data_IF_727818554444
#
_entry.id   IF_727818554444
#
_cell.length_a   1.000
_cell.length_b   1.000
_cell.length_c   1.000
_cell.angle_alpha   90.00
_cell.angle_beta   90.00
_cell.angle_gamma   90.00
#
_symmetry.space_group_name_H-M   'P 1'
#
loop_
_entity.id
_entity.type
_entity.pdbx_description
1 polymer ?
#
# COMPACT_ATOMS: atom_id res chain seq x y z
N UNK A 1 -4.71 6.33 -5.04
CA UNK A 1 -3.40 7.41 -5.69
C UNK A 1 -4.19 8.90 -6.29
N UNK A 2 -5.06 8.74 -7.22
CA UNK A 2 -5.88 9.84 -7.35
C UNK A 2 -6.40 10.80 -6.11
N UNK A 3 -6.99 9.75 -5.73
CA UNK A 3 -7.75 10.59 -4.71
C UNK A 3 -6.61 11.69 -3.05
N UNK A 4 -5.50 10.85 -3.28
CA UNK A 4 -4.70 10.98 -2.39
C UNK A 4 -4.01 12.40 -3.08
N UNK A 5 -3.51 12.79 -4.35
CA UNK A 5 -3.15 13.76 -5.09
C UNK A 5 -1.58 13.48 -5.69
N UNK A 6 -1.77 12.04 -5.90
CA UNK A 6 -0.14 11.05 -6.20
C UNK A 6 -0.29 11.59 -7.62
N UNK A 7 0.88 12.13 -8.25
CA UNK A 7 1.01 12.60 -9.58
C UNK A 7 1.02 10.84 -10.62
N UNK A 8 0.62 11.40 -11.35
CA UNK A 8 1.05 10.13 -12.22
C UNK A 8 2.37 9.34 -12.46
N UNK A 9 2.43 8.25 -11.97
CA UNK A 9 3.92 7.52 -11.34
C UNK A 9 4.22 5.75 -11.95
N UNK A 10 4.84 5.27 -11.69
CA UNK A 10 4.82 3.60 -11.41
C UNK A 10 4.26 3.47 -9.69
N UNK A 11 3.07 2.53 -10.44
CA UNK A 11 2.55 2.03 -8.85
C UNK A 11 2.94 0.85 -8.32
N UNK A 12 4.17 -0.08 -7.49
CA UNK A 12 4.64 -1.27 -8.06
C UNK A 12 3.34 -2.08 -7.13
N UNK A 13 3.06 -3.06 -7.36
CA UNK A 13 2.35 -4.19 -6.93
C UNK A 13 3.11 -5.45 -6.83
N UNK A 14 2.71 -5.84 -5.34
CA UNK A 14 3.72 -6.89 -4.69
C UNK A 14 2.87 -8.11 -4.53
N UNK A 15 4.09 -9.23 -4.96
CA UNK A 15 4.20 -10.20 -4.64
C UNK A 15 5.54 -11.18 -3.71
N UNK A 16 4.45 -10.98 -2.69
CA UNK A 16 5.67 -11.10 -1.51
C UNK A 16 5.44 -12.72 -0.73
N UNK A 17 5.43 -13.50 -1.75
CA UNK A 17 6.28 -14.96 -1.33
C UNK A 17 7.07 -15.75 -2.01
N UNK A 18 7.84 -16.97 -1.77
CA UNK A 18 8.00 -17.97 -2.99
C UNK A 18 6.77 -18.61 -3.89
N UNK A 19 6.94 -17.75 -5.11
CA UNK A 19 5.97 -18.03 -5.91
C UNK A 19 6.84 -19.51 -6.51
N UNK A 20 5.87 -20.25 -7.28
CA UNK A 20 6.72 -21.53 -7.67
C UNK A 20 6.47 -21.13 -9.36
N UNK A 21 7.12 -21.83 -10.22
CA UNK A 21 7.06 -21.17 -11.95
C UNK A 21 5.42 -21.44 -12.43
N UNK A 22 5.27 -22.75 -12.24
CA UNK A 22 3.78 -22.85 -12.45
C UNK A 22 2.36 -21.83 -11.50
N UNK A 23 2.62 -21.48 -10.46
CA UNK A 23 1.96 -20.04 -9.75
C UNK A 23 2.35 -19.22 -10.79
N UNK A 24 3.72 -18.64 -10.63
CA UNK A 24 3.57 -17.50 -11.97
C UNK A 24 2.54 -17.41 -13.31
N UNK A 25 3.11 -18.54 -13.98
CA UNK A 25 2.17 -18.94 -15.26
C UNK A 25 0.57 -18.57 -14.81
N UNK A 26 -0.34 -19.65 -14.07
CA UNK A 26 -1.13 -19.69 -14.03
C UNK A 26 -2.39 -18.45 -12.74
N UNK A 27 -1.70 -17.86 -12.03
CA UNK A 27 -1.57 -16.46 -11.20
C UNK A 27 -1.32 -15.67 -11.52
N UNK A 28 -0.06 -15.31 -11.40
CA UNK A 28 0.54 -14.21 -11.03
C UNK A 28 0.75 -13.36 -12.63
N UNK A 29 1.02 -13.97 -13.57
CA UNK A 29 0.93 -13.60 -14.88
C UNK A 29 -0.60 -12.39 -15.44
N UNK A 30 -1.67 -13.36 -15.30
CA UNK A 30 -2.97 -13.11 -15.35
C UNK A 30 -3.61 -12.22 -14.57
N UNK A 31 -3.35 -11.98 -13.30
CA UNK A 31 -3.43 -10.61 -12.43
C UNK A 31 -2.97 -9.67 -12.91
N UNK A 32 -1.57 -9.64 -13.23
CA UNK A 32 -0.43 -8.37 -13.95
C UNK A 32 -1.24 -8.20 -15.06
N UNK A 33 -1.63 -8.86 -15.74
CA UNK A 33 -2.38 -8.82 -17.42
C UNK A 33 -3.62 -7.58 -16.81
N UNK A 34 -4.35 -8.51 -15.86
CA UNK A 34 -5.80 -7.43 -15.52
C UNK A 34 -5.34 -6.11 -15.00
N UNK A 35 -4.20 -6.03 -13.81
CA UNK A 35 -3.83 -4.61 -13.31
C UNK A 35 -3.64 -3.83 -14.53
N UNK A 36 -2.48 -4.52 -15.37
CA UNK A 36 -2.47 -3.81 -16.92
C UNK A 36 -3.45 -2.70 -17.67
N UNK A 37 -4.66 -3.63 -17.38
CA UNK A 37 -5.19 -3.33 -18.25
C UNK A 37 -6.64 -2.35 -17.47
N UNK A 38 -6.60 -2.51 -16.29
CA UNK A 38 -7.36 -1.50 -15.20
C UNK A 38 -6.72 -0.86 -14.74
N UNK A 39 -5.41 -0.49 -14.45
CA UNK A 39 -5.29 0.88 -14.48
C UNK A 39 -4.88 1.57 -15.21
N UNK A 40 -5.97 3.13 -14.64
CA UNK A 40 -6.48 4.41 -15.30
C UNK A 40 -5.21 5.31 -15.07
N UNK A 41 -5.94 6.76 -15.02
CA UNK A 41 -4.95 7.93 -14.68
C UNK A 41 -3.61 8.56 -14.95
N UNK A 42 -3.04 7.88 -16.27
CA UNK A 42 -1.38 7.85 -16.60
C UNK A 42 -0.55 7.18 -15.91
N UNK A 43 -1.29 6.01 -14.68
CA UNK A 43 -0.17 5.18 -13.84
C UNK A 43 0.40 4.42 -14.74
N UNK A 44 1.71 3.62 -13.97
CA UNK A 44 2.10 2.83 -14.82
C UNK A 44 2.36 1.67 -14.29
N UNK A 45 2.34 0.30 -14.33
CA UNK A 45 2.31 -1.04 -13.41
C UNK A 45 4.13 -1.07 -13.05
N UNK A 46 4.33 -1.23 -12.09
CA UNK A 46 5.36 -1.36 -11.38
C UNK A 46 5.30 -2.96 -11.00
N UNK A 47 6.14 -3.60 -10.47
CA UNK A 47 6.45 -4.83 -9.66
C UNK A 47 7.21 -5.23 -8.85
N UNK A 48 7.07 -5.45 -7.79
CA UNK A 48 7.20 -5.93 -6.44
C UNK A 48 7.61 -7.11 -6.24
N UNK A 49 8.77 -7.87 -6.60
CA UNK A 49 8.87 -9.34 -6.46
C UNK A 49 10.35 -10.25 -6.72
N UNK A 50 10.91 -11.35 -6.49
CA UNK A 50 11.86 -11.84 -6.89
C UNK A 50 12.26 -11.75 -7.95
N UNK A 51 13.18 -11.88 -8.29
CA UNK A 51 13.95 -12.00 -9.90
C UNK A 51 13.25 -12.53 -10.65
N UNK A 52 12.90 -13.79 -10.96
CA UNK A 52 12.34 -14.64 -11.64
C UNK A 52 10.96 -13.97 -11.73
N UNK A 53 10.29 -13.78 -10.97
CA UNK A 53 9.03 -12.60 -11.10
C UNK A 53 8.80 -11.73 -11.79
N UNK A 54 9.33 -10.80 -11.34
CA UNK A 54 9.91 -9.58 -12.25
C UNK A 54 10.62 -10.16 -13.56
N UNK A 55 11.26 -10.46 -13.88
CA UNK A 55 11.56 -10.56 -15.41
C UNK A 55 10.44 -11.60 -16.36
N UNK A 56 9.52 -12.77 -15.72
CA UNK A 56 8.79 -12.84 -16.33
C UNK A 56 7.56 -12.24 -17.02
N UNK A 57 7.12 -10.98 -15.76
CA UNK A 57 5.99 -10.01 -15.65
C UNK A 57 6.67 -8.97 -16.71
N UNK A 58 7.94 -8.25 -16.34
CA UNK A 58 8.67 -7.35 -17.29
C UNK A 58 8.71 -7.95 -18.71
N UNK A 59 8.81 -9.07 -19.27
CA UNK A 59 9.21 -9.91 -20.52
C UNK A 59 7.57 -10.43 -20.68
N UNK A 60 6.62 -10.01 -20.10
CA UNK A 60 5.34 -10.26 -20.75
C UNK A 60 4.62 -8.61 -20.78
N UNK A 61 5.52 -7.73 -21.20
CA UNK A 61 5.15 -6.49 -21.02
C UNK A 61 3.68 -5.83 -20.05
N UNK A 62 3.79 -6.57 -18.88
CA UNK A 62 2.71 -6.08 -17.67
C UNK A 62 3.67 -4.99 -16.58
N UNK A 63 4.39 -5.05 -16.89
CA UNK A 63 5.43 -4.38 -15.72
C UNK A 63 6.44 -3.45 -16.55
N UNK A 64 6.71 -2.14 -16.36
CA UNK A 64 7.54 -1.17 -17.01
C UNK A 64 8.78 -1.14 -15.72
N UNK A 65 8.70 -1.15 -14.46
CA UNK A 65 10.10 -1.33 -13.38
C UNK A 65 9.69 -2.43 -12.75
N UNK A 66 11.23 -2.90 -11.93
CA UNK A 66 11.23 -3.79 -11.33
C UNK A 66 11.48 -3.26 -9.79
N UNK A 67 11.09 -3.87 -8.70
CA UNK A 67 11.71 -3.25 -7.14
C UNK A 67 12.15 -4.86 -7.15
N UNK A 68 13.27 -5.47 -7.16
CA UNK A 68 13.39 -6.53 -6.75
C UNK A 68 13.47 -6.75 -5.25
N UNK A 69 13.04 -8.07 -4.60
CA UNK A 69 13.20 -8.31 -3.03
C UNK A 69 14.51 -9.41 -3.55
N UNK A 70 15.57 -8.76 -3.65
CA UNK A 70 17.22 -9.82 -3.29
C UNK A 70 17.29 -10.19 -1.56
N UNK A 71 16.26 -9.36 -0.50
CA UNK A 71 17.46 -9.48 0.96
C UNK A 71 16.29 -11.31 0.73
N UNK A 72 15.39 -11.66 0.35
CA UNK A 72 14.60 -12.85 0.36
C UNK A 72 15.31 -13.88 -0.59
N UNK A 73 16.74 -14.56 0.13
CA UNK A 73 17.57 -15.28 -0.41
C UNK A 73 17.08 -16.66 -0.49
N UNK A 74 16.07 -16.57 0.56
CA UNK A 74 15.57 -18.61 0.82
C UNK A 74 14.67 -18.57 -0.96
N UNK A 75 14.36 -17.51 -1.28
CA UNK A 75 12.92 -18.05 -2.44
C UNK A 75 13.33 -18.16 -3.65
N UNK A 76 13.20 -19.31 -4.04
CA UNK A 76 13.42 -20.19 -5.21
C UNK A 76 13.33 -19.15 -6.51
N UNK A 77 12.78 -17.69 -6.67
CA UNK A 77 12.51 -16.94 -7.44
C UNK A 77 13.91 -16.34 -8.03
N UNK A 78 14.86 -16.39 -6.55
CA UNK A 78 16.12 -15.89 -6.57
C UNK A 78 17.19 -15.85 -6.72
N UNK A 79 16.79 -17.76 -6.54
CA UNK A 79 18.27 -18.76 -6.65
C UNK A 79 18.40 -18.77 -8.34
N UNK A 80 19.90 -18.67 -8.76
CA UNK A 80 20.20 -18.43 -9.61
C UNK A 80 20.13 -17.65 -11.00
N UNK A 81 18.83 -16.63 -10.67
CA UNK A 81 18.32 -15.59 -11.62
C UNK A 81 19.54 -14.30 -11.24
N UNK A 82 19.23 -14.20 -12.98
CA UNK A 82 19.87 -12.57 -12.67
C UNK A 82 19.11 -11.12 -12.47
N UNK A 83 19.33 -9.97 -11.61
CA UNK A 83 18.47 -9.27 -11.62
C UNK A 83 18.00 -8.90 -12.98
N UNK A 84 16.53 -8.40 -12.96
CA UNK A 84 15.81 -7.97 -14.24
C UNK A 84 16.22 -7.09 -14.83
N UNK A 85 16.29 -6.64 -16.36
CA UNK A 85 17.17 -5.44 -16.77
C UNK A 85 16.08 -4.41 -16.38
N UNK A 86 14.72 -4.47 -16.22
CA UNK A 86 13.98 -3.02 -15.67
C UNK A 86 14.38 -3.05 -14.33
N UNK A 87 15.21 -3.53 -13.88
CA UNK A 87 15.12 -2.97 -12.08
C UNK A 87 15.79 -1.62 -11.85
N UNK A 88 14.37 -1.22 -10.79
CA UNK A 88 14.42 0.14 -10.66
C UNK A 88 15.13 0.30 -8.97
N UNK A 89 15.24 -0.07 -8.41
CA UNK A 89 15.08 -0.70 -6.51
C UNK A 89 15.71 -2.71 -6.51
N UNK A 90 16.66 -2.13 -5.76
CA UNK A 90 16.88 -3.91 -5.50
C UNK A 90 16.83 -3.20 -3.86
N UNK A 91 16.29 -3.93 -3.10
CA UNK A 91 15.79 -4.72 -1.84
C UNK A 91 16.97 -5.40 -1.08
N UNK A 92 18.05 -5.25 -1.20
CA UNK A 92 19.08 -6.62 -0.84
C UNK A 92 19.81 -7.07 0.30
N UNK A 93 19.17 -6.44 1.26
CA UNK A 93 19.74 -6.39 2.76
C UNK A 93 18.58 -5.58 3.87
N UNK A 94 18.55 -6.66 5.14
CA UNK A 94 17.76 -6.21 6.15
C UNK A 94 18.38 -5.76 7.32
N UNK A 95 18.21 -4.66 8.01
CA UNK A 95 19.18 -4.60 9.23
C UNK A 95 18.03 -4.58 10.66
N UNK A 96 18.37 -5.63 10.85
CA UNK A 96 17.12 -5.82 12.17
C UNK A 96 17.65 -4.97 13.70
N UNK A 97 16.52 -4.17 14.04
CA UNK A 97 16.43 -4.07 15.29
C UNK A 97 17.29 -2.43 15.33
N UNK A 98 16.91 -2.06 13.97
CA UNK A 98 18.20 -0.15 13.75
C UNK A 98 17.19 0.89 14.75
N UNK A 99 18.31 1.32 15.35
CA UNK A 99 18.24 1.99 16.72
C UNK A 99 17.23 1.92 17.66
N UNK A 100 17.64 0.36 17.64
CA UNK A 100 16.68 -0.90 18.98
C UNK A 100 14.77 0.02 18.45
N UNK A 101 14.32 0.25 17.21
CA UNK A 101 13.03 0.19 17.38
C UNK A 101 12.70 -0.78 16.00
N UNK A 102 12.65 -0.47 15.01
CA UNK A 102 12.18 -1.30 13.87
C UNK A 102 13.27 -1.97 12.70
N UNK A 103 12.98 -2.36 12.00
CA UNK A 103 13.47 -3.37 11.31
C UNK A 103 13.75 -2.23 9.64
N UNK A 104 15.18 -2.17 9.11
CA UNK A 104 14.74 -1.24 8.34
C UNK A 104 15.46 -2.38 6.60
N UNK A 105 15.07 -2.02 5.81
CA UNK A 105 15.51 -2.59 4.60
C UNK A 105 16.39 -1.61 4.06
N UNK A 106 17.39 -1.57 3.44
CA UNK A 106 18.15 -1.45 2.41
C UNK A 106 17.93 -1.41 1.17
N UNK A 107 18.05 -0.19 0.33
CA UNK A 107 17.71 -0.14 -1.24
C UNK A 107 18.19 0.48 -2.09
N UNK A 108 19.35 -0.22 -3.08
CA UNK A 108 19.68 0.42 -4.28
C UNK A 108 19.04 0.75 -5.50
N UNK A 109 19.07 1.93 -5.53
CA UNK A 109 18.65 2.57 -6.72
C UNK A 109 19.77 2.69 -7.97
N UNK A 110 18.82 2.34 -9.40
CA UNK A 110 19.50 1.88 -10.26
C UNK A 110 19.52 3.35 -11.06
N UNK A 111 18.69 4.37 -10.82
CA UNK A 111 18.81 5.58 -11.43
C UNK A 111 18.07 5.71 -12.71
N UNK A 112 17.65 4.54 -13.22
CA UNK A 112 16.70 4.16 -14.46
C UNK A 112 15.12 5.02 -14.79
N UNK A 113 14.98 5.62 -13.54
CA UNK A 113 13.45 5.63 -14.00
C UNK A 113 13.54 6.60 -12.43
N UNK A 114 12.87 8.27 -12.57
CA UNK A 114 12.80 9.18 -11.37
C UNK A 114 11.61 8.54 -10.88
N UNK A 115 11.87 8.71 -9.22
CA UNK A 115 10.81 8.61 -8.16
C UNK A 115 10.45 9.95 -8.17
N UNK A 116 9.33 9.92 -7.76
CA UNK A 116 8.09 10.82 -7.18
C UNK A 116 8.47 11.40 -5.69
N UNK A 117 8.44 12.46 -5.37
CA UNK A 117 8.64 12.80 -4.26
C UNK A 117 7.65 13.99 -3.53
N UNK A 118 6.87 14.25 -4.37
CA UNK A 118 6.22 15.17 -4.51
C UNK A 118 4.36 14.17 -4.63
N UNK A 119 3.88 13.83 -3.05
CA UNK A 119 2.42 14.22 -3.24
C UNK A 119 1.82 15.41 -3.31
N UNK A 120 0.98 15.71 -4.41
CA UNK A 120 0.16 17.20 -3.76
C UNK A 120 -1.06 16.74 -2.45
N UNK A 121 -0.62 16.99 -1.54
CA UNK A 121 -1.49 17.01 -0.61
C UNK A 121 -3.01 17.51 -1.25
N UNK A 122 -4.09 16.64 -0.80
CA UNK A 122 -4.94 17.35 -1.54
C UNK A 122 -5.14 18.59 -0.75
N UNK A 123 -5.61 19.09 -1.78
CA UNK A 123 -6.61 20.91 -1.18
C UNK A 123 -7.01 20.46 -0.06
N UNK A 124 -6.17 20.89 0.86
CA UNK A 124 -7.27 21.62 2.31
C UNK A 124 -8.70 21.41 1.75
N UNK A 125 -9.61 20.55 1.92
CA UNK A 125 -10.74 20.78 2.07
C UNK A 125 -11.32 21.65 2.34
N UNK A 126 -11.68 23.01 1.74
CA UNK A 126 -12.24 24.20 2.20
C UNK A 126 -13.35 23.79 2.87
N UNK A 127 -13.18 23.90 4.24
CA UNK A 127 -14.42 23.15 5.08
C UNK A 127 -15.72 24.60 5.40
N UNK A 128 -15.32 25.41 5.33
CA UNK A 128 -16.34 26.97 5.11
C UNK A 128 -17.15 26.74 3.65
N UNK A 129 -16.83 26.26 3.12
CA UNK A 129 -17.26 26.17 1.54
C UNK A 129 -18.62 25.19 1.47
N UNK A 130 -18.33 23.59 2.31
CA UNK A 130 -19.14 22.68 2.01
C UNK A 130 -20.44 22.99 3.45
N UNK A 131 -21.16 22.50 2.47
CA UNK A 131 -23.17 22.69 3.19
C UNK A 131 -22.74 21.33 4.31
N UNK A 132 -23.73 21.45 5.45
CA UNK A 132 -23.46 20.45 6.72
C UNK A 132 -23.85 19.30 6.28
N UNK A 133 -24.07 18.77 5.04
CA UNK A 133 -24.39 17.63 4.34
C UNK A 133 -23.09 16.99 4.27
N UNK A 134 -22.37 17.92 3.12
CA UNK A 134 -21.30 17.86 2.34
C UNK A 134 -19.97 17.55 3.68
N UNK A 135 -20.41 18.47 4.46
CA UNK A 135 -19.39 17.96 5.57
C UNK A 135 -19.25 16.87 6.82
N UNK A 136 -20.56 16.54 6.36
CA UNK A 136 -21.08 14.70 7.35
C UNK A 136 -20.41 13.80 6.64
N UNK A 137 -20.62 13.79 5.17
CA UNK A 137 -20.02 12.75 4.45
C UNK A 137 -18.93 13.12 4.25
N UNK A 138 -18.16 14.16 4.37
CA UNK A 138 -16.61 14.15 4.77
C UNK A 138 -16.01 13.54 5.71
N UNK A 139 -16.73 13.76 6.79
CA UNK A 139 -16.38 13.39 8.16
C UNK A 139 -16.67 11.71 8.10
N UNK A 140 -17.39 11.02 7.72
CA UNK A 140 -18.05 9.76 7.25
C UNK A 140 -17.02 8.85 6.84
N UNK A 141 -16.79 9.61 5.78
CA UNK A 141 -15.80 9.48 4.50
C UNK A 141 -14.04 8.84 5.32
N UNK A 142 -14.08 10.33 6.00
CA UNK A 142 -12.68 10.13 6.60
C UNK A 142 -12.39 9.16 7.92
N UNK A 143 -13.70 9.10 8.58
CA UNK A 143 -13.62 7.58 9.65
C UNK A 143 -13.76 6.63 9.14
N UNK A 144 -14.37 6.10 7.39
CA UNK A 144 -14.00 4.99 7.17
C UNK A 144 -12.71 4.49 6.82
N UNK A 145 -12.14 5.37 6.18
CA UNK A 145 -10.58 5.41 6.37
C UNK A 145 -9.80 5.26 7.44
N UNK A 146 -9.44 5.66 8.24
CA UNK A 146 -9.23 5.67 10.09
C UNK A 146 -9.79 4.07 10.36
N UNK A 147 -11.14 4.10 10.64
CA UNK A 147 -11.83 3.15 11.08
C UNK A 147 -10.32 1.35 10.23
N UNK A 148 -10.40 1.65 8.67
CA UNK A 148 -9.56 0.63 8.18
C UNK A 148 -8.18 0.30 8.86
N UNK A 149 -7.65 1.86 8.78
CA UNK A 149 -6.17 1.81 9.69
C UNK A 149 -6.04 1.10 10.93
N UNK A 150 -7.30 1.51 11.78
CA UNK A 150 -7.43 1.18 13.08
C UNK A 150 -7.34 -0.40 13.09
N UNK A 151 -8.53 -0.90 12.61
CA UNK A 151 -8.90 -2.07 12.54
C UNK A 151 -7.95 -3.22 12.35
N UNK A 152 -6.92 -2.78 11.68
CA UNK A 152 -5.79 -3.81 11.77
C UNK A 152 -4.98 -3.74 13.11
N UNK A 153 -4.65 -2.43 13.72
CA UNK A 153 -3.64 -2.16 15.13
C UNK A 153 -4.57 -2.51 16.27
N UNK A 154 -5.80 -2.59 16.19
CA UNK A 154 -6.41 -2.41 17.94
C UNK A 154 -7.37 -3.84 17.77
N UNK A 155 -7.31 -4.54 16.54
CA UNK A 155 -7.52 -6.03 16.41
C UNK A 155 -6.46 -7.31 16.09
N UNK A 156 -5.35 -6.61 16.32
CA UNK A 156 -4.15 -7.81 16.35
C UNK A 156 -4.13 -8.26 17.47
N UNK A 157 -3.89 -9.33 17.92
CA UNK A 157 -3.95 -10.32 19.33
C UNK A 157 -3.34 -9.43 20.46
N UNK A 158 -3.73 -8.08 20.53
CA UNK A 158 -2.97 -7.75 21.90
C UNK A 158 -3.90 -7.97 23.15
N UNK A 159 -3.38 -9.13 23.94
CA UNK A 159 -3.60 -9.47 25.37
C UNK A 159 -3.97 -8.80 26.84
N UNK A 160 -3.83 -7.51 25.81
CA UNK A 160 -4.83 -6.36 26.97
C UNK A 160 -5.74 -6.18 26.78
N UNK A 161 -6.55 -6.41 25.53
CA UNK A 161 -8.08 -6.29 24.81
C UNK A 161 -8.68 -7.22 25.46
N UNK A 162 -8.82 -7.15 26.70
CA UNK A 162 -10.41 -7.61 27.11
C UNK A 162 -11.40 -8.13 26.35
N UNK A 163 -12.07 -9.31 25.67
CA UNK A 163 -12.82 -9.67 24.57
C UNK A 163 -13.91 -8.22 24.86
N UNK A 164 -14.77 -8.01 25.97
CA UNK A 164 -15.69 -6.85 26.24
C UNK A 164 -15.51 -5.26 25.72
N UNK A 165 -14.09 -5.36 26.13
CA UNK A 165 -13.32 -3.52 25.60
C UNK A 165 -12.97 -3.93 24.18
N UNK A 166 -12.65 -4.68 23.30
CA UNK A 166 -12.87 -4.82 22.03
C UNK A 166 -13.75 -5.06 21.06
N UNK A 167 -14.85 -5.18 21.99
CA UNK A 167 -16.71 -5.72 21.59
C UNK A 167 -17.17 -4.14 21.24
N UNK A 168 -16.60 -3.33 22.87
CA UNK A 168 -16.91 -1.67 22.57
C UNK A 168 -16.38 -0.82 21.64
N UNK A 169 -15.07 -0.67 21.50
CA UNK A 169 -14.27 -0.18 20.46
C UNK A 169 -14.98 -0.74 19.22
N UNK A 170 -15.52 -2.35 19.16
CA UNK A 170 -15.66 -2.62 17.83
C UNK A 170 -16.91 -1.25 16.50
N UNK A 171 -18.04 -1.38 17.45
CA UNK A 171 -19.10 -0.85 16.65
C UNK A 171 -18.95 0.50 16.80
N UNK A 172 -19.40 1.18 18.04
CA UNK A 172 -19.43 2.41 18.18
C UNK A 172 -18.77 4.02 18.19
N UNK A 173 -17.38 3.53 17.94
CA UNK A 173 -16.37 4.39 18.28
C UNK A 173 -16.49 5.73 17.40
N UNK A 174 -16.72 5.80 15.65
CA UNK A 174 -16.94 6.68 14.62
C UNK A 174 -18.63 7.42 15.07
N UNK A 175 -19.76 6.06 15.54
CA UNK A 175 -20.71 7.01 15.88
C UNK A 175 -21.28 7.59 16.84
N UNK A 176 -20.09 7.48 17.83
CA UNK A 176 -20.12 7.70 19.24
C UNK A 176 -19.52 9.18 19.29
N UNK A 177 -18.08 9.09 18.31
CA UNK A 177 -17.46 10.43 17.78
C UNK A 177 -18.70 11.50 17.31
N UNK A 178 -19.01 11.20 16.66
CA UNK A 178 -19.87 11.74 15.14
C UNK A 178 -21.15 12.68 16.00
N UNK A 179 -22.13 11.14 17.00
CA UNK A 179 -22.45 11.87 17.78
C UNK A 179 -22.41 12.78 18.98
N UNK A 180 -21.30 12.82 19.22
CA UNK A 180 -20.98 13.78 20.31
C UNK A 180 -20.31 15.09 19.57
N UNK A 181 -20.41 14.93 18.69
CA UNK A 181 -19.66 16.55 17.66
C UNK A 181 -21.40 16.75 17.16
N UNK A 182 -22.22 15.96 17.21
CA UNK A 182 -23.79 16.38 16.62
C UNK A 182 -24.22 17.13 18.06
N UNK A 183 -23.94 16.59 19.34
CA UNK A 183 -24.54 16.75 20.19
C UNK A 183 -24.09 18.20 20.71
N UNK A 184 -22.80 18.98 20.17
CA UNK A 184 -22.16 19.75 20.07
C UNK A 184 -23.12 21.16 19.63
N UNK A 185 -23.03 20.41 18.29
CA UNK A 185 -23.53 21.48 17.60
C UNK A 185 -25.31 22.20 17.86
N UNK A 186 -26.06 21.20 18.59
CA UNK A 186 -27.58 21.22 19.27
C UNK A 186 -27.03 22.15 20.29
N UNK A 187 -26.53 22.47 21.39
CA UNK A 187 -26.50 23.19 22.97
C UNK A 187 -25.73 24.81 22.05
N UNK A 188 -25.62 24.98 20.94
CA UNK A 188 -24.67 26.61 20.52
C UNK A 188 -26.11 26.51 19.55
#
# INVERSE_FOLDING_TARGET
>A
AQRLGVPPTVIYFAVDYDATDPQVTSHILPYFKAVTQSLGGGYRVGIYASRNICTRIAQAGYAVASFVSDMSTGFSGNLGFPIPDNWVFDQFHEISGYRGKWDLDRVAYSGRMSADSSVRHAQPVNYDALDFLDLIEALESRFEELRVVYKDYAFGEDPITSGSYVTWVKVPTWRCVLNYLLSLIHIS
#
